data_IF_011778382852
#
_entry.id   IF_011778382852
#
_cell.length_a   1.000
_cell.length_b   1.000
_cell.length_c   1.000
_cell.angle_alpha   90.00
_cell.angle_beta   90.00
_cell.angle_gamma   90.00
#
_symmetry.space_group_name_H-M   'P 1'
#
loop_
_entity.id
_entity.type
_entity.pdbx_description
1 polymer ?
#
# COMPACT_ATOMS: atom_id res chain seq x y z
N UNK A 1 -4.60 -9.84 6.06
CA UNK A 1 -5.04 -8.43 5.74
C UNK A 1 -4.92 -8.71 4.28
N UNK A 2 -6.09 -7.87 3.40
CA UNK A 2 -6.64 -7.57 1.99
C UNK A 2 -5.97 -6.77 1.32
N UNK A 3 -5.13 -7.19 0.38
CA UNK A 3 -4.67 -5.88 -0.56
C UNK A 3 -6.06 -5.27 -0.97
N UNK A 4 -6.16 -4.10 -1.15
CA UNK A 4 -7.16 -3.26 -1.84
C UNK A 4 -6.21 -2.80 -3.23
N UNK A 5 -5.24 -2.63 -3.32
CA UNK A 5 -4.53 -2.15 -4.54
C UNK A 5 -3.08 -3.06 -4.83
N UNK A 6 -2.59 -3.81 -5.22
CA UNK A 6 -1.38 -3.77 -6.05
C UNK A 6 -0.63 -2.59 -6.66
N UNK A 7 -0.09 -2.57 -6.32
CA UNK A 7 1.14 -1.52 -6.86
C UNK A 7 1.84 -1.73 -7.35
N UNK A 8 2.61 -3.11 -6.86
CA UNK A 8 3.93 -3.51 -7.32
C UNK A 8 4.28 -4.81 -6.92
N UNK A 9 5.42 -5.61 -7.63
CA UNK A 9 6.05 -6.96 -6.57
C UNK A 9 6.39 -5.95 -4.88
N UNK A 10 6.43 -5.18 -5.27
CA UNK A 10 7.35 -4.83 -3.45
C UNK A 10 5.96 -4.07 -2.76
N UNK A 11 5.04 -3.54 -3.11
CA UNK A 11 4.31 -2.29 -2.66
C UNK A 11 2.97 -2.79 -2.73
N UNK A 12 1.98 -2.55 -1.64
CA UNK A 12 0.50 -2.88 -2.02
C UNK A 12 -0.01 -1.94 -1.27
N UNK A 13 -1.36 -1.23 -1.40
CA UNK A 13 -2.24 -0.71 -0.70
C UNK A 13 -3.12 -1.96 0.12
N UNK A 14 -3.43 -1.30 1.67
CA UNK A 14 -4.10 -1.96 2.69
C UNK A 14 -5.09 -1.57 3.51
N UNK A 15 -6.17 -2.22 3.81
CA UNK A 15 -6.81 -1.39 5.07
C UNK A 15 -6.21 -1.90 6.16
N UNK A 16 -6.12 -1.61 7.54
CA UNK A 16 -5.69 -1.51 8.59
C UNK A 16 -7.37 -1.90 9.35
N UNK A 17 -6.98 -3.09 10.27
CA UNK A 17 -8.06 -3.49 11.29
C UNK A 17 -9.04 -1.81 11.49
N UNK A 18 -8.45 -0.69 12.02
CA UNK A 18 -9.15 0.25 12.32
C UNK A 18 -9.73 0.82 11.26
N UNK A 19 -9.84 0.35 9.77
CA UNK A 19 -10.25 1.06 8.77
C UNK A 19 -9.31 1.85 7.95
N UNK A 20 -8.44 2.48 8.70
CA UNK A 20 -7.47 3.28 7.80
C UNK A 20 -6.77 2.46 6.68
N UNK A 21 -6.60 3.32 5.81
CA UNK A 21 -5.87 3.33 4.43
C UNK A 21 -4.09 3.47 4.71
N UNK A 22 -3.30 2.00 4.15
CA UNK A 22 -2.20 2.64 4.17
C UNK A 22 -1.50 1.69 2.71
N UNK A 23 -0.02 2.45 2.77
CA UNK A 23 0.37 1.68 1.76
C UNK A 23 1.78 0.83 2.53
N UNK A 24 1.43 -0.56 2.08
CA UNK A 24 2.86 -1.11 2.60
C UNK A 24 3.74 -1.80 1.59
N UNK A 25 5.32 -1.88 2.21
CA UNK A 25 6.29 -2.26 1.16
C UNK A 25 7.02 -3.25 1.68
N UNK A 26 7.38 -4.38 1.23
CA UNK A 26 8.43 -5.08 1.39
C UNK A 26 8.74 -6.20 0.13
N UNK A 27 9.88 -6.97 0.18
CA UNK A 27 10.64 -7.29 -1.10
C UNK A 27 9.52 -8.78 -1.41
N UNK A 28 8.84 -8.47 -2.61
CA UNK A 28 7.91 -9.67 -2.75
C UNK A 28 6.66 -9.75 -2.62
N UNK A 29 6.39 -8.66 -1.55
CA UNK A 29 4.80 -8.92 -1.23
C UNK A 29 3.75 -8.69 -1.89
N UNK A 30 3.96 -7.89 -2.79
CA UNK A 30 2.67 -8.07 -4.19
C UNK A 30 2.75 -8.81 -5.47
N UNK A 31 3.72 -9.81 -5.10
CA UNK A 31 4.39 -10.77 -6.33
C UNK A 31 3.01 -11.71 -6.22
N UNK A 32 2.73 -11.67 -7.39
CA UNK A 32 1.31 -12.50 -8.01
C UNK A 32 0.15 -12.37 -7.06
N UNK A 33 -0.17 -11.31 -6.22
CA UNK A 33 -1.28 -11.00 -5.51
C UNK A 33 -2.15 -9.95 -6.54
N UNK A 34 -3.01 -9.51 -5.97
CA UNK A 34 -4.15 -9.48 -7.03
C UNK A 34 -5.22 -8.59 -6.15
N UNK A 35 -6.11 -7.24 -6.05
CA UNK A 35 -7.24 -7.14 -5.23
C UNK A 35 -8.04 -8.15 -4.54
N UNK A 36 -8.18 -8.47 -2.89
CA UNK A 36 -8.92 -8.95 -1.98
C UNK A 36 -7.83 -9.75 -1.71
N UNK A 37 -6.58 -10.13 -2.41
CA UNK A 37 -5.76 -11.44 -1.96
C UNK A 37 -5.00 -11.04 -0.40
N UNK A 38 -5.65 -12.33 0.46
CA UNK A 38 -4.60 -12.00 1.67
C UNK A 38 -3.07 -11.54 1.26
N UNK A 39 -2.25 -10.97 2.07
CA UNK A 39 -0.59 -10.35 1.61
C UNK A 39 -0.03 -11.04 3.06
N UNK A 40 1.07 -12.03 2.52
CA UNK A 40 1.93 -12.00 4.16
C UNK A 40 2.42 -10.72 4.73
N UNK A 41 2.10 -10.66 6.16
CA UNK A 41 2.60 -10.14 7.05
C UNK A 41 3.78 -9.70 7.97
N UNK A 42 4.46 -10.79 7.26
CA UNK A 42 5.94 -10.90 7.85
C UNK A 42 6.85 -10.66 6.72
N UNK A 43 6.42 -10.57 5.67
CA UNK A 43 7.38 -9.54 4.32
C UNK A 43 7.25 -8.42 4.29
N UNK A 44 6.62 -7.63 4.96
CA UNK A 44 6.00 -6.40 5.37
C UNK A 44 7.70 -5.64 6.31
N UNK A 45 7.56 -4.52 5.45
CA UNK A 45 9.36 -3.81 6.13
C UNK A 45 8.88 -2.66 6.59
N UNK A 46 8.18 -1.94 5.45
CA UNK A 46 7.74 -0.66 5.82
C UNK A 46 6.30 -0.11 6.10
N UNK A 47 5.15 0.45 6.12
CA UNK A 47 3.94 0.93 6.75
C UNK A 47 3.94 2.87 6.36
N UNK A 48 3.13 2.98 5.56
CA UNK A 48 2.92 4.19 5.10
C UNK A 48 1.71 4.56 5.57
N UNK A 49 1.33 5.41 6.10
CA UNK A 49 -0.11 6.24 6.48
C UNK A 49 -0.65 7.09 5.98
N UNK A 50 -1.61 7.49 5.38
CA UNK A 50 -1.92 8.67 4.64
C UNK A 50 -1.83 10.08 6.00
N UNK A 51 -0.88 11.14 5.81
CA UNK A 51 -0.80 12.06 6.17
C UNK A 51 -2.19 12.97 5.93
N UNK A 52 -3.29 12.92 7.02
CA UNK A 52 -4.11 14.05 6.56
C UNK A 52 -3.82 15.96 6.46
N UNK A 53 -2.95 15.83 6.89
CA UNK A 53 -2.43 17.10 6.79
C UNK A 53 -2.42 17.68 5.40
N UNK A 54 -1.63 16.89 4.59
CA UNK A 54 -1.19 17.39 3.09
C UNK A 54 -2.14 16.65 2.40
N UNK A 55 -3.04 17.25 2.24
CA UNK A 55 -4.35 16.90 0.77
C UNK A 55 -3.84 17.41 -0.18
N UNK A 56 -3.17 18.89 -0.93
CA UNK A 56 -3.33 19.50 -1.81
C UNK A 56 -2.97 18.79 -2.92
N UNK A 57 -3.80 18.80 -3.74
CA UNK A 57 -3.44 18.34 -5.58
C UNK A 57 -2.43 18.44 -5.86
N UNK A 58 -1.00 17.20 -5.71
CA UNK A 58 0.22 17.63 -6.22
C UNK A 58 0.53 17.86 -7.82
N UNK A 59 0.07 18.79 -8.47
CA UNK A 59 0.40 18.54 -9.80
C UNK A 59 2.06 18.25 -10.14
N UNK A 60 1.95 16.94 -10.32
CA UNK A 60 3.75 16.87 -10.85
C UNK A 60 4.14 17.10 -12.11
N UNK A 61 4.25 17.88 -12.71
CA UNK A 61 4.86 18.48 -13.72
C UNK A 61 5.96 17.58 -14.48
N UNK A 62 5.34 16.98 -15.56
CA UNK A 62 6.24 15.93 -16.17
C UNK A 62 7.08 16.77 -17.32
N UNK A 63 8.67 16.80 -17.16
CA UNK A 63 9.39 17.35 -18.53
C UNK A 63 9.13 16.54 -19.71
#
# INVERSE_FOLDING_TARGET
MKALHVVSNNAVVVRTEEGRKCVVTGKGLGFKKARGDLINKELIQNVFVEDQRYKERIVIKTE
#
